data_IF_500860600885
#
_entry.id   IF_500860600885
#
_cell.length_a   1.000
_cell.length_b   1.000
_cell.length_c   1.000
_cell.angle_alpha   90.00
_cell.angle_beta   90.00
_cell.angle_gamma   90.00
#
_symmetry.space_group_name_H-M   'P 1'
#
loop_
_entity.id
_entity.type
_entity.pdbx_description
1 polymer ?
#
# COMPACT_ATOMS: atom_id res chain seq x y z
N UNK A 1 1.32 -1.28 -10.96
CA UNK A 1 1.30 -1.08 -9.48
C UNK A 1 0.74 0.65 -9.25
N UNK A 2 1.12 1.28 -9.96
CA UNK A 2 0.70 2.65 -10.38
C UNK A 2 -1.05 2.90 -10.23
N UNK A 3 -1.26 1.99 -11.23
CA UNK A 3 -3.04 2.20 -11.37
C UNK A 3 -3.67 1.47 -10.13
N UNK A 4 -3.07 0.80 -9.63
CA UNK A 4 -3.54 -0.01 -7.80
C UNK A 4 -3.88 1.09 -6.98
N UNK A 5 -2.67 1.53 -6.92
CA UNK A 5 -2.46 2.63 -5.89
C UNK A 5 -3.37 3.80 -5.84
N UNK A 6 -3.30 4.23 -7.36
CA UNK A 6 -4.10 5.40 -7.29
C UNK A 6 -5.99 5.27 -7.13
N UNK A 7 -6.20 3.77 -7.43
CA UNK A 7 -8.00 3.60 -6.95
C UNK A 7 -7.87 3.29 -5.90
N UNK A 8 -6.88 2.60 -4.99
CA UNK A 8 -6.78 2.91 -3.41
C UNK A 8 -7.27 3.98 -3.31
N UNK A 9 -6.39 4.96 -3.38
CA UNK A 9 -6.30 6.52 -2.82
C UNK A 9 -7.80 6.99 -3.23
N UNK A 10 -8.36 6.59 -4.14
CA UNK A 10 -9.56 7.02 -4.22
C UNK A 10 -11.01 6.66 -3.87
N UNK A 11 -10.26 5.72 -3.39
CA UNK A 11 -11.61 4.45 -2.41
C UNK A 11 -11.26 5.91 -1.16
N UNK A 12 -10.59 5.60 -0.46
CA UNK A 12 -9.92 6.10 0.86
C UNK A 12 -10.54 8.20 0.72
N UNK A 13 -10.41 8.83 -0.41
CA UNK A 13 -11.06 9.84 -0.71
C UNK A 13 -12.79 9.62 -0.60
N UNK A 14 -12.89 9.07 -1.04
CA UNK A 14 -14.45 9.04 -1.34
C UNK A 14 -15.21 8.40 0.38
N UNK A 15 -14.44 7.45 1.06
CA UNK A 15 -14.55 7.25 2.13
C UNK A 15 -14.51 8.73 2.78
N UNK A 16 -13.34 9.54 3.15
CA UNK A 16 -13.04 10.95 3.81
C UNK A 16 -14.23 11.30 3.37
N UNK A 17 -14.62 12.08 2.14
CA UNK A 17 -15.59 12.28 2.00
C UNK A 17 -17.23 12.53 3.00
N UNK A 18 -17.02 11.16 2.71
CA UNK A 18 -18.42 9.93 3.94
C UNK A 18 -17.88 10.61 5.39
N UNK A 19 -17.11 10.79 5.73
CA UNK A 19 -17.03 11.15 7.14
C UNK A 19 -16.21 10.12 7.75
N UNK A 20 -15.93 9.04 6.97
CA UNK A 20 -14.71 8.12 7.69
C UNK A 20 -13.31 8.03 6.93
N UNK A 21 -12.49 8.93 8.29
CA UNK A 21 -11.13 8.56 7.51
C UNK A 21 -10.45 7.54 7.81
N UNK A 22 -10.13 6.23 7.32
CA UNK A 22 -9.66 5.26 7.59
C UNK A 22 -8.04 5.78 7.90
N UNK A 23 -7.65 5.02 9.16
CA UNK A 23 -6.16 5.27 9.62
C UNK A 23 -5.25 4.72 8.86
N UNK A 24 -3.91 5.08 8.80
CA UNK A 24 -2.40 5.04 8.39
C UNK A 24 -2.39 3.20 8.30
N UNK A 25 -2.54 3.02 9.34
CA UNK A 25 -2.44 1.24 9.86
C UNK A 25 -3.33 0.55 8.73
N UNK A 26 -4.38 0.66 8.70
CA UNK A 26 -5.70 0.48 8.08
C UNK A 26 -5.30 0.40 6.18
N UNK A 27 -5.25 1.68 5.98
CA UNK A 27 -4.38 1.98 4.99
C UNK A 27 -3.12 0.51 4.14
N UNK A 28 -2.38 0.76 5.31
CA UNK A 28 -1.20 -0.12 4.99
C UNK A 28 -1.72 -1.34 5.16
N UNK A 29 -2.35 -1.65 5.64
CA UNK A 29 -2.79 -3.76 5.82
C UNK A 29 -3.61 -3.55 4.68
N UNK A 30 -4.05 -3.02 4.10
CA UNK A 30 -5.67 -2.72 2.73
C UNK A 30 -4.74 -2.83 1.56
N UNK A 31 -3.53 -2.22 1.47
CA UNK A 31 -2.58 -1.89 0.23
C UNK A 31 -1.55 -3.59 0.16
N UNK A 32 -0.33 -3.78 1.68
CA UNK A 32 -0.39 -4.92 1.44
C UNK A 32 -1.13 -6.74 1.51
N UNK A 33 -2.35 -6.29 1.87
CA UNK A 33 -3.49 -8.10 1.47
C UNK A 33 -4.18 -8.12 0.25
N UNK A 34 -3.89 -6.18 -0.77
CA UNK A 34 -4.77 -6.79 -1.55
C UNK A 34 -3.52 -7.13 -3.14
N UNK A 35 -2.27 -6.97 -2.64
CA UNK A 35 -1.11 -7.24 -3.42
C UNK A 35 -0.93 -9.08 -3.85
N UNK A 36 -0.54 -8.84 -4.95
CA UNK A 36 -0.55 -10.48 -5.89
C UNK A 36 0.75 -11.09 -4.94
N UNK A 37 0.97 -12.38 -5.32
CA UNK A 37 1.60 -13.33 -4.79
C UNK A 37 3.07 -12.62 -5.08
N UNK A 38 3.22 -12.35 -6.42
CA UNK A 38 4.76 -11.82 -6.52
C UNK A 38 5.51 -10.85 -5.37
N UNK A 39 4.46 -10.01 -4.82
CA UNK A 39 5.18 -9.42 -3.58
C UNK A 39 5.61 -10.02 -2.16
N UNK A 40 4.64 -11.26 -2.32
CA UNK A 40 5.03 -12.20 -0.76
C UNK A 40 6.08 -12.04 -0.08
N UNK A 41 7.21 -11.49 -0.78
CA UNK A 41 8.70 -11.67 -0.37
C UNK A 41 9.10 -10.48 0.43
N UNK A 42 8.25 -9.07 -0.12
CA UNK A 42 8.40 -7.90 0.19
C UNK A 42 7.35 -7.46 1.45
N UNK A 43 5.93 -8.42 1.10
CA UNK A 43 4.98 -8.43 2.52
C UNK A 43 5.78 -8.66 3.63
N UNK A 44 5.87 -9.97 3.39
CA UNK A 44 6.87 -11.32 4.57
C UNK A 44 8.06 -9.87 5.51
N UNK A 45 8.95 -9.12 4.35
CA UNK A 45 10.36 -8.45 5.05
C UNK A 45 9.37 -7.18 5.71
N UNK A 46 8.25 -6.62 5.01
CA UNK A 46 7.70 -4.69 5.61
C UNK A 46 7.00 -5.76 7.11
N UNK A 47 6.33 -6.46 6.66
CA UNK A 47 6.16 -7.37 8.39
C UNK A 47 6.53 -7.20 9.11
N UNK A 48 8.30 -8.32 8.99
CA UNK A 48 8.74 -8.57 9.97
C UNK A 48 9.54 -7.55 9.96
N UNK A 49 9.61 -6.31 9.35
CA UNK A 49 10.56 -5.24 9.78
C UNK A 49 9.92 -4.50 10.88
N UNK A 50 10.92 -3.91 11.64
CA UNK A 50 10.02 -2.89 13.10
C UNK A 50 10.35 -1.67 12.46
N UNK A 51 10.29 -1.47 11.38
CA UNK A 51 10.30 0.23 11.09
C UNK A 51 8.57 0.20 10.78
N UNK A 52 8.65 1.45 11.07
CA UNK A 52 7.15 2.52 10.86
C UNK A 52 7.38 2.94 9.15
N UNK A 53 6.31 2.46 8.47
CA UNK A 53 5.67 2.60 7.22
C UNK A 53 4.96 3.50 7.02
N UNK A 54 5.58 4.95 6.02
CA UNK A 54 3.73 5.64 5.76
C UNK A 54 3.49 5.24 4.63
N UNK A 55 1.86 5.33 4.12
CA UNK A 55 1.44 5.19 3.23
C UNK A 55 2.26 5.88 1.82
N UNK A 56 3.19 7.06 1.80
CA UNK A 56 3.55 6.96 0.80
C UNK A 56 5.04 6.84 0.01
N UNK A 57 5.83 6.38 1.71
CA UNK A 57 6.99 5.54 1.55
C UNK A 57 6.94 4.07 1.07
N UNK A 58 5.97 3.07 1.75
CA UNK A 58 5.20 1.81 1.07
C UNK A 58 5.14 1.69 -0.46
N UNK A 59 4.34 3.40 -0.80
CA UNK A 59 4.03 3.41 -2.13
C UNK A 59 5.10 3.63 -3.44
N UNK A 60 5.90 4.22 -2.75
CA UNK A 60 7.24 4.07 -3.23
C UNK A 60 8.26 3.06 -3.43
N UNK A 61 8.03 2.14 -2.87
CA UNK A 61 8.93 0.80 -2.35
C UNK A 61 8.20 0.42 -3.77
N UNK A 62 6.86 0.03 -3.42
CA UNK A 62 6.23 -0.92 -4.53
C UNK A 62 5.92 -0.64 -6.26
N UNK A 63 6.51 0.90 -6.47
CA UNK A 63 6.05 1.34 -7.18
C UNK A 63 7.92 0.94 -7.93
N UNK A 64 8.78 1.24 -7.15
CA UNK A 64 10.32 1.30 -7.58
C UNK A 64 10.45 -0.56 -7.70
N UNK A 65 10.01 -0.94 -6.88
CA UNK A 65 9.90 -3.03 -7.25
C UNK A 65 9.33 -3.42 -8.89
N UNK A 66 8.07 -2.51 -8.75
CA UNK A 66 7.61 -3.24 -9.94
C UNK A 66 8.67 -2.62 -11.46
N UNK A 67 9.06 -1.63 -11.37
CA UNK A 67 9.74 -0.91 -12.07
C UNK A 67 11.49 -1.82 -12.50
N UNK A 68 11.59 -3.05 -11.69
CA UNK A 68 13.09 -3.41 -11.24
C UNK A 68 12.35 -4.94 -12.07
N UNK A 69 11.21 -5.63 -11.88
CA UNK A 69 10.62 -6.52 -12.08
C UNK A 69 10.08 -6.07 -13.91
N UNK A 70 10.13 -5.33 -14.55
CA UNK A 70 9.52 -5.17 -15.38
C UNK A 70 10.74 -5.51 -16.74
#
# INVERSE_FOLDING_TARGET
>A
MRDYLRQLKLIEDNLGICGEKISDAKHIAAILNGLPSEFDSVVTLIISSKQAYDVPALSSILIDLEARQS
#
